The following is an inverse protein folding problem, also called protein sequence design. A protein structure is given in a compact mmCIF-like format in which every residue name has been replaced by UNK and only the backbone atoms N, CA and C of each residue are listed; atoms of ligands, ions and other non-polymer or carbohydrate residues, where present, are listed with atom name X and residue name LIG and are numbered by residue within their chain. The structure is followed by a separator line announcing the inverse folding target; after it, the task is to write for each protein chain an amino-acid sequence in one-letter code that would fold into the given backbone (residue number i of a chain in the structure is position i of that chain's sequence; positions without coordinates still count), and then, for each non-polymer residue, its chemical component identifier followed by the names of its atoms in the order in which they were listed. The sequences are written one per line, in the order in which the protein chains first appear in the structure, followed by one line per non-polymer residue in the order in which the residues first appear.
data_IF_369042672965
#
_entry.id   IF_369042672965
#
_cell.length_a   1.000
_cell.length_b   1.000
_cell.length_c   1.000
_cell.angle_alpha   90.00
_cell.angle_beta   90.00
_cell.angle_gamma   90.00
#
_symmetry.space_group_name_H-M   'P 1'
#
loop_
_entity.id
_entity.type
_entity.pdbx_description
1 polymer ?
#
# COMPACT_ATOMS: atom_id res chain seq x y z
N UNK A 1 4.74 11.03 -26.29
CA UNK A 1 4.31 12.44 -27.21
C UNK A 1 4.95 13.67 -26.16
N UNK A 2 3.78 13.55 -25.28
CA UNK A 2 3.49 14.92 -24.11
C UNK A 2 4.60 14.82 -23.35
N UNK A 3 5.23 13.63 -22.65
CA UNK A 3 6.58 13.72 -21.69
C UNK A 3 7.71 14.26 -22.47
N UNK A 4 7.92 13.94 -24.01
CA UNK A 4 9.02 14.44 -24.71
C UNK A 4 8.84 15.92 -25.12
N UNK A 5 8.10 16.35 -25.29
CA UNK A 5 7.76 17.92 -25.43
C UNK A 5 8.15 18.82 -23.88
N UNK A 6 8.05 18.07 -23.13
CA UNK A 6 8.02 18.46 -21.80
C UNK A 6 9.68 19.15 -21.27
N UNK A 7 10.68 18.15 -22.75
CA UNK A 7 11.89 18.11 -22.34
C UNK A 7 12.59 19.48 -23.12
N UNK A 8 11.47 20.31 -24.00
CA UNK A 8 12.20 21.49 -24.23
C UNK A 8 11.03 22.46 -23.20
N UNK A 9 11.01 22.43 -22.48
CA UNK A 9 10.70 22.90 -21.12
C UNK A 9 11.57 23.51 -20.26
N UNK A 10 11.12 24.39 -19.10
CA UNK A 10 11.91 24.79 -18.36
C UNK A 10 11.65 23.95 -16.84
N UNK A 11 12.09 24.05 -15.62
CA UNK A 11 12.45 23.60 -14.22
C UNK A 11 11.46 22.17 -14.39
N UNK A 12 10.15 21.33 -13.46
CA UNK A 12 9.75 20.10 -13.22
C UNK A 12 9.63 19.57 -14.34
N UNK A 13 8.80 20.59 -15.60
CA UNK A 13 8.76 20.12 -16.81
C UNK A 13 9.80 19.11 -17.16
N UNK A 14 10.51 19.37 -17.55
CA UNK A 14 11.98 19.18 -18.17
C UNK A 14 12.44 17.96 -17.23
N UNK A 15 12.75 18.13 -15.94
CA UNK A 15 12.87 17.39 -15.14
C UNK A 15 12.03 16.07 -15.11
N UNK A 16 11.27 16.14 -15.30
CA UNK A 16 10.05 15.25 -15.77
C UNK A 16 10.43 14.09 -16.74
N UNK A 17 10.62 15.33 -18.11
CA UNK A 17 11.27 14.23 -19.24
C UNK A 17 12.62 13.55 -18.86
N UNK A 18 13.91 14.30 -18.33
CA UNK A 18 14.70 13.82 -18.09
C UNK A 18 14.67 12.46 -16.39
N UNK A 19 13.97 12.26 -15.99
CA UNK A 19 13.11 10.99 -14.95
C UNK A 19 12.58 9.97 -16.28
N UNK A 20 11.81 9.93 -16.94
CA UNK A 20 10.80 9.38 -17.74
C UNK A 20 12.26 8.63 -18.86
N UNK A 21 13.09 9.40 -19.20
CA UNK A 21 14.34 9.01 -20.22
C UNK A 21 15.22 7.85 -19.41
N UNK A 22 15.63 8.41 -18.01
CA UNK A 22 16.57 7.84 -17.20
C UNK A 22 15.79 6.41 -16.66
N UNK A 23 14.23 6.53 -16.37
CA UNK A 23 13.53 5.19 -16.03
C UNK A 23 13.53 4.14 -17.37
N UNK A 24 13.59 4.58 -18.96
CA UNK A 24 13.40 3.86 -19.77
C UNK A 24 14.84 2.94 -20.13
N UNK A 25 15.70 3.86 -19.88
CA UNK A 25 17.30 3.41 -19.97
C UNK A 25 17.30 2.12 -18.82
N UNK A 26 16.89 2.21 -17.52
CA UNK A 26 16.87 1.22 -16.44
C UNK A 26 16.19 0.24 -16.94
N UNK A 27 15.03 0.49 -17.58
CA UNK A 27 14.43 -0.78 -18.29
C UNK A 27 14.66 -1.66 -19.28
N UNK A 28 15.72 -0.96 -20.17
CA UNK A 28 16.71 -1.66 -21.35
C UNK A 28 17.89 -2.56 -20.62
N UNK A 29 18.41 -2.37 -19.37
CA UNK A 29 19.19 -2.37 -19.36
C UNK A 29 19.02 -3.98 -18.21
N UNK A 30 19.28 -5.07 -18.31
CA UNK A 30 18.94 -6.39 -18.01
C UNK A 30 20.04 -6.44 -16.67
N UNK A 31 20.77 -5.87 -16.28
CA UNK A 31 21.49 -5.64 -14.70
C UNK A 31 21.03 -4.86 -13.81
N UNK A 32 20.15 -4.22 -14.31
CA UNK A 32 19.72 -2.95 -13.73
C UNK A 32 18.04 -3.61 -12.54
N UNK A 33 18.62 -3.57 -11.54
CA UNK A 33 17.07 -3.60 -10.74
C UNK A 33 16.72 -2.59 -10.07
N UNK A 34 15.22 -2.42 -10.21
CA UNK A 34 14.40 -1.48 -10.54
C UNK A 34 13.65 -1.41 -8.92
N UNK A 35 13.96 -0.04 -7.80
CA UNK A 35 13.39 -0.95 -6.64
C UNK A 35 12.46 1.01 -6.51
N UNK A 36 11.18 1.11 -6.55
CA UNK A 36 10.11 1.75 -6.90
C UNK A 36 9.84 2.15 -5.15
N UNK A 37 10.46 3.37 -4.54
CA UNK A 37 10.27 3.74 -3.17
C UNK A 37 8.99 5.22 -3.05
N UNK A 38 7.69 4.78 -2.27
CA UNK A 38 6.81 5.49 -2.68
C UNK A 38 6.62 5.97 -0.55
N UNK A 39 6.02 7.19 -0.52
CA UNK A 39 5.81 7.70 0.47
C UNK A 39 4.34 8.37 0.72
N UNK A 40 3.83 8.92 1.43
CA UNK A 40 2.45 9.51 1.86
C UNK A 40 1.02 8.73 1.32
N UNK A 41 0.23 9.33 1.08
CA UNK A 41 -0.96 8.79 0.32
C UNK A 41 -0.98 8.92 -0.68
N UNK A 42 -0.30 8.64 -1.84
CA UNK A 42 -0.66 8.69 -2.91
C UNK A 42 -1.12 7.48 -3.54
N UNK A 43 -2.03 6.38 -2.97
CA UNK A 43 -3.14 5.45 -3.49
C UNK A 43 -4.57 6.21 -2.73
N UNK A 44 -4.66 7.35 -1.85
CA UNK A 44 -5.60 7.62 -1.85
C UNK A 44 -6.12 9.26 -2.83
N UNK A 45 -4.66 9.43 -2.70
CA UNK A 45 -4.77 10.57 -4.04
C UNK A 45 -5.16 10.37 -5.48
N UNK A 46 -5.11 8.73 -5.85
CA UNK A 46 -5.63 8.46 -7.06
C UNK A 46 -4.97 7.86 -8.29
N UNK A 47 -3.31 7.86 -7.34
CA UNK A 47 -2.19 7.08 -7.84
C UNK A 47 -2.09 5.65 -7.91
N UNK A 48 -2.82 4.93 -7.35
CA UNK A 48 -2.75 3.69 -7.13
C UNK A 48 -2.47 3.05 -8.43
N UNK A 49 -4.08 3.50 -9.42
CA UNK A 49 -3.87 2.11 -10.45
C UNK A 49 -2.16 2.64 -11.47
N UNK A 50 -1.81 3.80 -11.37
CA UNK A 50 -0.26 4.21 -11.94
C UNK A 50 0.43 3.25 -11.30
N UNK A 51 0.65 2.78 -10.18
CA UNK A 51 1.87 1.74 -9.53
C UNK A 51 1.37 0.70 -9.67
N UNK A 52 -0.09 0.25 -9.77
CA UNK A 52 -0.44 -1.44 -9.81
C UNK A 52 0.15 -1.37 -11.53
N UNK A 53 -0.20 -0.48 -12.21
CA UNK A 53 0.20 -1.10 -14.10
C UNK A 53 1.47 -1.35 -13.96
N UNK A 54 2.53 -0.52 -13.26
CA UNK A 54 3.77 -1.00 -13.04
C UNK A 54 4.56 -2.14 -12.90
N UNK A 55 3.91 -2.57 -11.72
CA UNK A 55 3.54 -4.02 -11.16
C UNK A 55 3.38 -5.05 -11.79
N UNK A 56 2.04 -4.87 -12.94
CA UNK A 56 1.34 -5.76 -13.55
C UNK A 56 2.10 -5.87 -15.31
N UNK A 57 3.10 -4.87 -15.52
CA UNK A 57 3.57 -4.85 -16.57
C UNK A 57 5.27 -5.31 -16.43
N UNK A 58 5.49 -6.01 -15.08
CA UNK A 58 7.29 -6.22 -14.47
C UNK A 58 8.03 -5.13 -14.78
N UNK A 59 7.56 -3.67 -14.79
CA UNK A 59 8.26 -2.52 -14.50
C UNK A 59 9.12 -1.69 -13.50
N UNK A 60 8.59 -2.81 -12.52
CA UNK A 60 9.66 -2.99 -10.72
C UNK A 60 10.03 -4.08 -10.35
N UNK A 61 10.99 -4.02 -9.82
CA UNK A 61 11.65 -5.71 -9.50
C UNK A 61 11.51 -5.37 -7.79
N UNK A 62 11.22 -3.83 -7.41
CA UNK A 62 10.67 -4.18 -5.45
C UNK A 62 9.93 -3.11 -5.10
N UNK A 63 9.06 -3.25 -4.02
CA UNK A 63 8.74 -1.47 -3.65
C UNK A 63 9.16 -1.12 -2.09
N UNK A 64 9.33 -0.08 -1.53
CA UNK A 64 9.77 0.21 -0.52
C UNK A 64 8.43 1.23 -0.55
N UNK A 65 7.19 1.15 0.46
CA UNK A 65 6.30 1.66 0.65
C UNK A 65 6.26 2.19 2.61
N UNK A 66 5.40 2.80 2.57
CA UNK A 66 4.25 3.20 4.28
C UNK A 66 3.69 2.05 4.29
N UNK A 67 3.73 1.92 5.75
CA UNK A 67 2.15 1.17 5.77
C UNK A 67 0.99 1.85 5.66
N UNK A 68 0.95 2.85 5.68
CA UNK A 68 -0.55 3.25 5.38
C UNK A 68 -1.12 3.47 3.66
N UNK A 69 -0.22 3.18 2.96
CA UNK A 69 -0.11 2.98 1.44
C UNK A 69 -0.43 1.56 1.21
N UNK A 70 0.40 0.53 2.28
CA UNK A 70 -0.40 -0.97 1.96
C UNK A 70 -1.28 -1.23 2.48
N UNK A 71 -1.54 -1.42 3.73
CA UNK A 71 -2.37 -1.59 5.02
C UNK A 71 -3.63 -0.60 4.89
N UNK A 72 -3.64 0.78 5.02
CA UNK A 72 -4.88 1.56 4.76
C UNK A 72 -5.17 1.55 3.45
N UNK A 73 -4.82 1.72 2.80
CA UNK A 73 -4.99 2.05 1.57
C UNK A 73 -5.73 1.22 0.44
N UNK A 74 -4.04 -0.05 -0.24
CA UNK A 74 -4.38 -0.74 -0.78
C UNK A 74 -5.09 -2.49 -0.38
N UNK A 75 -4.55 -2.94 0.69
CA UNK A 75 -5.05 -3.62 1.50
C UNK A 75 -6.18 -3.94 1.55
N UNK A 76 -6.99 -2.69 2.46
CA UNK A 76 -8.33 -2.35 2.74
C UNK A 76 -9.00 -1.98 1.55
N UNK A 77 -8.66 -1.39 0.02
CA UNK A 77 -9.53 -1.49 -1.19
C UNK A 77 -9.62 -3.24 -1.58
N UNK A 78 -8.34 -3.81 -1.34
CA UNK A 78 -8.56 -5.47 -1.53
C UNK A 78 -9.45 -6.01 -0.82
N UNK A 79 -9.50 -5.92 0.40
CA UNK A 79 -10.55 -6.31 1.11
C UNK A 79 -12.08 -5.70 1.02
N UNK A 80 -12.23 -5.01 0.03
CA UNK A 80 -13.83 -4.60 -0.65
C UNK A 80 -14.21 -3.24 -0.35
N UNK A 81 -13.25 -2.42 0.65
CA UNK A 81 -13.81 -1.54 1.68
C UNK A 81 -13.38 -0.39 0.41
N UNK A 82 -13.88 1.11 0.58
CA UNK A 82 -13.33 2.25 -0.53
C UNK A 82 -13.11 3.46 0.07
N UNK A 83 -12.46 4.67 -0.47
CA UNK A 83 -11.86 5.66 -0.24
C UNK A 83 -13.29 6.71 -0.86
N UNK A 84 -14.04 7.77 -0.33
CA UNK A 84 -14.63 8.32 -0.70
C UNK A 84 -14.42 9.56 -1.02
N UNK A 85 -14.76 10.22 -1.78
CA UNK A 85 -14.25 11.63 -2.47
C UNK A 85 -15.48 12.71 -1.51
N UNK A 86 -14.97 13.77 -0.82
CA UNK A 86 -15.42 14.41 0.30
C UNK A 86 -14.87 15.71 -0.23
N UNK A 87 -14.85 16.46 1.28
CA UNK A 87 -14.60 18.10 0.71
C UNK A 87 -13.50 18.22 2.00
N UNK A 88 -12.59 19.16 1.61
CA UNK A 88 -11.83 19.78 2.87
C UNK A 88 -11.93 20.88 3.61
N UNK A 89 -13.21 20.99 3.91
CA UNK A 89 -13.53 21.91 4.41
C UNK A 89 -15.27 21.38 5.41
N UNK A 90 -15.22 20.23 5.42
CA UNK A 90 -15.84 19.49 6.34
C UNK A 90 -15.65 19.69 7.82
N UNK A 91 -16.47 19.84 8.78
CA UNK A 91 -15.94 20.45 10.09
C UNK A 91 -15.43 18.54 10.92
N UNK A 92 -14.34 18.79 10.96
CA UNK A 92 -13.84 17.39 11.75
C UNK A 92 -14.59 16.91 12.98
N UNK A 93 -15.23 17.44 13.78
CA UNK A 93 -15.68 17.10 14.87
C UNK A 93 -17.13 16.07 14.49
N UNK A 94 -17.75 17.01 13.14
CA UNK A 94 -19.06 16.20 12.23
C UNK A 94 -18.57 14.62 11.95
N UNK A 95 -17.26 14.79 11.18
CA UNK A 95 -16.81 13.41 10.63
C UNK A 95 -16.74 12.63 11.88
N UNK A 96 -15.95 13.02 12.67
CA UNK A 96 -15.50 11.99 14.45
C UNK A 96 -17.26 11.26 14.89
N UNK A 97 -17.98 11.80 14.56
CA UNK A 97 -19.56 11.79 15.46
C UNK A 97 -20.08 10.62 14.80
N UNK A 98 -19.83 11.15 13.22
CA UNK A 98 -20.49 9.68 12.03
C UNK A 98 -18.71 8.28 11.84
N UNK A 99 -18.38 8.63 12.11
CA UNK A 99 -16.80 7.41 12.16
C UNK A 99 -16.52 7.74 10.93
N UNK A 100 -16.05 8.56 10.37
CA UNK A 100 -15.44 8.89 9.11
C UNK A 100 -14.20 9.44 9.29
N UNK A 101 -12.91 8.93 8.71
CA UNK A 101 -11.76 9.41 9.01
C UNK A 101 -11.53 10.26 7.43
N UNK A 102 -10.50 11.15 7.77
CA UNK A 102 -10.94 12.31 6.69
C UNK A 102 -8.94 12.62 6.09
N UNK A 103 -8.55 11.91 4.69
CA UNK A 103 -6.98 12.43 3.83
C UNK A 103 -7.51 13.66 3.34
N UNK A 104 -7.23 14.68 3.87
CA UNK A 104 -7.31 15.91 2.97
C UNK A 104 -8.94 15.78 2.74
N UNK A 105 -9.12 15.66 1.32
CA UNK A 105 -10.53 15.73 0.82
C UNK A 105 -10.98 14.02 0.46
N UNK A 106 -10.25 13.18 0.53
CA UNK A 106 -10.92 11.87 0.89
C UNK A 106 -11.38 10.96 2.33
N UNK A 107 -12.14 10.51 2.10
CA UNK A 107 -13.01 10.42 2.80
C UNK A 107 -12.72 8.33 3.59
N UNK A 108 -12.58 8.05 4.45
CA UNK A 108 -12.77 6.90 5.14
C UNK A 108 -13.46 6.17 6.03
N UNK A 109 -14.49 5.50 5.99
CA UNK A 109 -15.16 4.48 7.14
C UNK A 109 -14.18 4.17 8.21
N UNK A 110 -14.07 4.43 9.59
CA UNK A 110 -13.57 3.88 10.56
C UNK A 110 -13.99 2.75 11.12
N UNK A 111 -15.06 2.45 11.00
CA UNK A 111 -15.56 0.98 11.10
C UNK A 111 -15.21 0.21 10.10
N UNK A 112 -15.12 0.34 8.80
CA UNK A 112 -14.66 -0.29 7.67
C UNK A 112 -12.59 -0.74 8.10
N UNK A 113 -12.18 0.39 8.63
CA UNK A 113 -10.70 0.57 8.76
C UNK A 113 -10.37 -0.40 9.95
N UNK A 114 -11.57 -0.47 10.67
CA UNK A 114 -10.93 -1.31 12.08
C UNK A 114 -11.47 -2.78 11.90
N UNK A 115 -12.22 -3.16 10.79
CA UNK A 115 -12.53 -4.74 10.21
C UNK A 115 -10.61 -4.88 9.19
N UNK A 116 -10.24 -3.71 8.56
CA UNK A 116 -9.03 -4.29 8.02
C UNK A 116 -7.86 -4.45 9.16
N UNK A 117 -7.82 -3.93 10.34
CA UNK A 117 -7.28 -4.08 10.88
C UNK A 117 -7.13 -5.39 11.63
N UNK A 118 -8.37 -5.99 12.37
CA UNK A 118 -8.91 -7.37 12.84
C UNK A 118 -8.79 -7.91 11.96
N UNK A 119 -8.58 -7.80 10.26
CA UNK A 119 -8.13 -8.88 9.62
C UNK A 119 -6.26 -9.11 9.40
N UNK A 120 -6.17 -8.42 9.74
CA UNK A 120 -4.26 -8.16 10.06
C UNK A 120 -4.42 -9.27 11.55
N UNK A 121 -4.85 -9.09 12.56
CA UNK A 121 -5.28 -10.01 13.47
C UNK A 121 -5.66 -10.84 13.71
N UNK A 122 -6.16 -11.66 12.20
CA UNK A 122 -7.00 -12.73 12.06
C UNK A 122 -5.35 -14.04 11.42
N UNK A 123 -5.08 -12.83 10.26
CA UNK A 123 -3.77 -13.18 9.41
C UNK A 123 -2.91 -13.64 11.01
N UNK A 124 -2.28 -12.75 11.44
CA UNK A 124 -1.28 -13.68 12.53
C UNK A 124 -1.89 -14.33 13.20
N UNK A 125 -3.03 -14.97 13.62
CA UNK A 125 -3.56 -15.84 14.70
C UNK A 125 -3.15 -16.88 13.61
N UNK A 126 -3.48 -17.53 12.47
CA UNK A 126 -3.20 -18.33 11.43
C UNK A 126 -1.49 -18.74 10.87
N UNK A 127 -0.91 -17.86 11.83
CA UNK A 127 0.29 -17.63 11.52
C UNK A 127 1.33 -19.03 12.44
N UNK A 128 2.34 -19.40 11.95
CA UNK A 128 3.99 -19.73 12.48
C UNK A 128 4.07 -18.70 13.60
N UNK A 129 4.23 -19.03 15.31
CA UNK A 129 4.40 -17.90 16.37
C UNK A 129 5.96 -17.59 16.23
N UNK A 130 6.86 -16.90 15.22
CA UNK A 130 7.77 -16.13 15.09
C UNK A 130 7.94 -14.84 15.04
N UNK A 131 8.92 -14.35 14.82
CA UNK A 131 9.66 -13.15 13.98
C UNK A 131 8.90 -13.13 12.44
N UNK A 132 8.53 -11.71 12.07
CA UNK A 132 8.66 -12.21 10.40
C UNK A 132 9.04 -10.51 10.16
N UNK A 133 9.66 -10.34 9.23
CA UNK A 133 9.48 -9.48 8.31
C UNK A 133 8.72 -8.44 7.67
N UNK A 134 8.40 -6.91 7.64
CA UNK A 134 7.42 -6.76 7.10
C UNK A 134 7.28 -7.46 5.28
N UNK A 135 7.82 -7.61 4.87
CA UNK A 135 8.03 -8.68 3.36
C UNK A 135 7.46 -10.22 3.59
N UNK A 136 7.87 -10.63 4.49
CA UNK A 136 7.04 -11.74 4.40
C UNK A 136 5.67 -11.70 5.03
N UNK A 137 5.35 -10.90 6.21
CA UNK A 137 3.99 -10.93 5.90
C UNK A 137 3.14 -10.33 5.31
N UNK A 138 3.40 -9.28 4.29
CA UNK A 138 2.59 -8.72 3.61
C UNK A 138 2.67 -9.61 2.06
N UNK A 139 3.87 -10.29 1.91
CA UNK A 139 3.16 -11.46 1.63
C UNK A 139 2.28 -12.72 1.54
N UNK A 140 1.66 -12.99 2.74
CA UNK A 140 0.85 -13.08 3.70
C UNK A 140 -0.32 -12.73 3.63
N UNK A 141 -0.61 -11.17 3.63
CA UNK A 141 -1.41 -10.42 3.40
C UNK A 141 -1.98 -10.73 1.89
N UNK A 142 -1.07 -10.93 1.00
CA UNK A 142 -1.45 -10.88 -0.39
C UNK A 142 -1.64 -12.48 -0.51
N UNK A 143 -1.25 -13.50 -0.19
CA UNK A 143 -2.22 -14.95 0.39
C UNK A 143 -3.72 -14.84 0.48
N UNK A 144 -3.35 -14.49 1.60
CA UNK A 144 -5.07 -14.26 2.28
C UNK A 144 -5.68 -12.99 1.11
N UNK A 145 -5.27 -12.44 0.69
CA UNK A 145 -5.88 -11.81 -0.70
C UNK A 145 -6.39 -12.83 -1.97
N UNK A 146 -5.67 -13.83 -2.46
CA UNK A 146 -5.46 -14.77 -3.39
C UNK A 146 -6.85 -15.47 -2.57
N UNK A 147 -6.65 -16.36 -1.77
CA UNK A 147 -7.45 -17.36 -1.01
C UNK A 147 -8.74 -16.88 -0.46
N UNK A 148 -9.01 -15.63 -0.51
CA UNK A 148 -10.22 -15.11 0.21
C UNK A 148 -10.91 -14.24 -1.02
N UNK A 149 -10.29 -14.17 -2.30
CA UNK A 149 -10.95 -13.22 -3.29
C UNK A 149 -10.31 -11.84 -3.18
N UNK A 150 -9.79 -11.29 -4.03
CA UNK A 150 -9.34 -9.99 -3.59
C UNK A 150 -10.58 -9.06 -4.46
N UNK A 151 -10.48 -8.03 -4.11
CA UNK A 151 -12.51 -7.23 -4.33
C UNK A 151 -12.22 -5.94 -5.31
N UNK A 152 -11.35 -5.46 -5.75
CA UNK A 152 -10.12 -4.29 -6.00
C UNK A 152 -9.19 -4.91 -7.18
N UNK A 153 -9.55 -4.39 -8.78
CA UNK A 153 -8.97 -4.76 -9.61
C UNK A 153 -7.47 -4.15 -9.71
N UNK A 154 -7.27 -3.72 -9.27
CA UNK A 154 -5.94 -2.53 -9.13
C UNK A 154 -5.05 -2.85 -8.07
N UNK A 155 -5.23 -3.75 -6.93
CA UNK A 155 -4.81 -4.16 -5.67
C UNK A 155 -3.08 -4.92 -5.86
N UNK A 156 -1.85 -3.79 -5.49
CA UNK A 156 -1.01 -3.76 -5.83
C UNK A 156 -0.48 -5.29 -4.52
N UNK A 157 -0.74 -5.53 -3.14
CA UNK A 157 -0.70 -6.23 -2.71
C UNK A 157 -1.07 -7.71 -3.33
N UNK A 158 -2.14 -7.54 -3.66
CA UNK A 158 -2.26 -8.85 -4.48
C UNK A 158 -1.53 -9.20 -6.07
N UNK A 159 -1.32 -7.95 -6.33
CA UNK A 159 -0.22 -8.03 -7.51
C UNK A 159 0.67 -8.71 -7.43
N UNK A 160 1.30 -7.86 -6.69
CA UNK A 160 3.49 -8.16 -5.66
C UNK A 160 3.03 -9.74 -5.36
N UNK A 161 2.28 -9.98 -4.83
CA UNK A 161 1.48 -11.17 -4.49
C UNK A 161 1.96 -12.68 -5.74
N UNK A 162 1.05 -12.55 -6.58
CA UNK A 162 1.29 -13.38 -8.10
C UNK A 162 2.47 -12.70 -8.38
N UNK A 163 3.24 -11.66 -8.82
CA UNK A 163 4.37 -11.24 -9.57
C UNK A 163 5.31 -12.04 -9.17
N UNK A 164 5.58 -12.40 -7.17
CA UNK A 164 6.44 -12.08 -6.84
C UNK A 164 7.83 -10.86 -6.30
N UNK A 165 6.97 -10.08 -6.66
CA UNK A 165 7.35 -8.62 -6.34
C UNK A 165 7.73 -8.36 -4.82
N UNK A 166 8.56 -8.45 -4.15
CA UNK A 166 8.32 -7.84 -2.70
C UNK A 166 8.18 -6.33 -2.67
N UNK A 167 7.74 -6.34 -1.60
CA UNK A 167 7.25 -5.25 -0.75
C UNK A 167 7.75 -5.01 0.79
N UNK A 168 8.79 -4.17 1.23
CA UNK A 168 9.08 -3.69 2.51
C UNK A 168 8.60 -2.40 3.26
N UNK A 169 8.48 -2.54 4.13
CA UNK A 169 7.69 -1.41 4.74
C UNK A 169 8.54 -1.18 5.94
N UNK A 170 9.63 -0.31 6.03
CA UNK A 170 10.71 -0.60 6.93
C UNK A 170 10.13 0.15 8.54
N UNK A 171 8.90 0.79 8.72
CA UNK A 171 8.53 1.06 9.60
C UNK A 171 6.94 0.36 9.95
N UNK A 172 6.53 -0.69 10.14
CA UNK A 172 5.31 -1.43 9.54
C UNK A 172 4.13 -1.01 10.54
N UNK A 173 4.79 -1.12 11.89
CA UNK A 173 3.78 -0.95 12.98
C UNK A 173 3.34 0.98 13.08
N UNK A 174 3.85 1.50 12.26
CA UNK A 174 3.48 3.37 12.21
C UNK A 174 1.85 3.49 11.41
N UNK A 175 1.21 2.05 10.94
CA UNK A 175 -0.14 2.13 10.44
C UNK A 175 -0.59 1.77 11.14
N UNK A 176 -2.53 1.55 10.91
CA UNK A 176 -3.48 0.58 11.10
C UNK A 176 -3.17 -0.99 11.52
N UNK A 177 -1.91 -1.56 10.92
CA UNK A 177 -1.89 -2.77 10.80
C UNK A 177 -1.36 -2.89 12.32
N UNK A 178 -0.37 -2.01 12.96
CA UNK A 178 0.23 -1.94 14.45
C UNK A 178 -1.22 -2.51 15.36
N UNK A 179 -2.51 -2.05 15.52
CA UNK A 179 -3.33 -2.26 16.18
C UNK A 179 -4.11 -3.86 16.09
N UNK A 180 -3.56 -4.42 14.86
CA UNK A 180 -4.15 -5.90 14.50
C UNK A 180 -3.12 -6.61 15.43
N UNK A 181 -1.79 -6.52 15.53
CA UNK A 181 -0.40 -6.85 15.96
C UNK A 181 -1.15 -7.00 17.18
N UNK A 182 -1.11 -5.79 17.74
CA UNK A 182 -1.28 -5.73 19.47
C UNK A 182 -2.44 -6.42 20.09
N UNK A 183 -3.61 -6.10 19.11
CA UNK A 183 -4.89 -7.29 19.40
C UNK A 183 -4.09 -8.55 19.34
N UNK A 184 -3.31 -9.32 18.33
CA UNK A 184 -3.07 -10.63 18.58
C UNK A 184 -2.00 -10.75 19.21
N UNK A 185 -1.09 -10.12 19.77
CA UNK A 185 -0.21 -9.95 20.84
C UNK A 185 -0.50 -10.20 22.27
N UNK A 186 -1.54 -9.51 22.53
CA UNK A 186 -2.35 -9.36 23.73
C UNK A 186 -3.20 -10.74 24.11
N UNK A 187 -4.03 -11.69 23.21
CA UNK A 187 -4.48 -13.02 22.94
C UNK A 187 -3.08 -13.76 23.25
N UNK A 188 -2.09 -13.32 22.87
CA UNK A 188 -0.71 -14.86 22.43
C UNK A 188 0.48 -14.74 23.72
N UNK A 189 0.42 -14.04 24.60
CA UNK A 189 1.31 -13.63 25.26
C UNK A 189 2.89 -14.10 25.54
N UNK A 190 2.71 -15.42 25.49
CA UNK A 190 3.74 -16.14 25.29
C UNK A 190 4.55 -16.59 24.11
N UNK A 191 3.29 -16.78 23.32
CA UNK A 191 4.25 -16.95 21.80
C UNK A 191 3.18 -16.60 21.04
N UNK A 192 4.02 -15.26 20.24
CA UNK A 192 3.31 -14.55 18.74
C UNK A 192 3.67 -14.61 17.63
N UNK A 193 3.10 -13.97 16.74
CA UNK A 193 3.51 -13.04 15.87
C UNK A 193 4.57 -11.73 16.31
N UNK A 194 5.34 -11.15 15.52
CA UNK A 194 6.39 -10.09 15.33
C UNK A 194 6.79 -10.10 14.59
N UNK A 195 6.91 -8.22 14.44
CA UNK A 195 8.01 -8.20 13.16
C UNK A 195 8.76 -8.04 13.59
N UNK A 196 9.99 -7.31 12.71
CA UNK A 196 11.83 -7.77 12.85
C UNK A 196 12.03 -6.24 12.22
#
# INVERSE_FOLDING_TARGET
ALVDAMGEMAFSARDLNRAAKIYEMMLEDEECGIILVLAGSLFSAGLKRVVYDLVDNNLVDAIVATGALIVDQDFFEGLGFKHYKGSKWVDDNELRDLHIDRIYDTFIDEDELRICDETIGRICDGLEKRPYSSREFIWEMGRHLEENGCRADDCIVHACYRKDVPIFVPAFSDCSAGFGFVMHQAKNRDTNVSLD
#
